data_IF_626667296198
#
_entry.id   IF_626667296198
#
_cell.length_a   1.000
_cell.length_b   1.000
_cell.length_c   1.000
_cell.angle_alpha   90.00
_cell.angle_beta   90.00
_cell.angle_gamma   90.00
#
_symmetry.space_group_name_H-M   'P 1'
#
loop_
_entity.id
_entity.type
_entity.pdbx_description
1 polymer ?
#
# COMPACT_ATOMS: atom_id res chain seq x y z
N UNK A 1 1.69 10.17 -16.70
CA UNK A 1 1.31 8.65 -16.72
C UNK A 1 1.02 8.01 -17.95
N UNK A 2 1.06 8.66 -18.76
CA UNK A 2 0.68 7.99 -20.26
C UNK A 2 1.52 7.14 -20.88
N UNK A 3 2.94 8.07 -20.84
CA UNK A 3 4.20 7.34 -21.50
C UNK A 3 4.55 6.05 -20.87
N UNK A 4 4.39 6.44 -19.62
CA UNK A 4 5.05 5.11 -18.99
C UNK A 4 3.73 3.65 -18.88
N UNK A 5 2.47 3.95 -19.08
CA UNK A 5 1.95 2.88 -19.59
C UNK A 5 1.88 1.96 -20.78
N UNK A 6 2.75 2.61 -21.80
CA UNK A 6 3.48 2.34 -22.62
C UNK A 6 4.94 1.88 -22.47
N UNK A 7 5.50 2.37 -21.99
CA UNK A 7 6.77 1.75 -21.48
C UNK A 7 6.96 0.61 -21.18
N UNK A 8 6.06 0.16 -20.07
CA UNK A 8 5.21 -1.07 -19.03
C UNK A 8 4.63 -1.96 -19.67
N UNK A 9 4.77 -2.26 -21.40
CA UNK A 9 3.29 -2.91 -21.66
C UNK A 9 2.11 -3.07 -21.27
N UNK A 10 1.54 -2.24 -20.60
CA UNK A 10 0.20 -2.05 -20.23
C UNK A 10 -0.25 -1.43 -21.33
N UNK A 11 -0.34 -2.28 -22.54
CA UNK A 11 -1.27 -2.21 -23.48
C UNK A 11 -2.95 -1.66 -23.69
N UNK A 12 -3.21 -2.06 -22.53
CA UNK A 12 -4.56 -2.28 -22.31
C UNK A 12 -5.09 -0.37 -21.81
N UNK A 13 -4.42 -0.31 -20.79
CA UNK A 13 -4.67 1.07 -19.82
C UNK A 13 -3.78 2.10 -21.21
N UNK A 14 -2.78 1.92 -22.20
CA UNK A 14 -2.51 3.06 -22.93
C UNK A 14 -3.92 3.28 -23.62
N UNK A 15 -4.38 1.96 -24.17
CA UNK A 15 -5.69 2.40 -24.98
C UNK A 15 -6.52 3.20 -24.16
N UNK A 16 -7.12 3.01 -23.33
CA UNK A 16 -7.89 3.34 -22.41
C UNK A 16 -7.67 4.69 -22.04
N UNK A 17 -6.82 5.14 -21.56
CA UNK A 17 -5.98 6.27 -21.23
C UNK A 17 -5.87 7.37 -21.82
N UNK A 18 -6.00 7.09 -23.13
CA UNK A 18 -6.08 8.33 -24.44
C UNK A 18 -7.95 8.34 -24.51
N UNK A 19 -8.37 7.47 -24.18
CA UNK A 19 -9.95 7.53 -24.52
C UNK A 19 -9.98 8.44 -23.20
N UNK A 20 -9.80 8.46 -22.20
CA UNK A 20 -10.18 8.55 -20.53
C UNK A 20 -9.81 10.44 -20.49
N UNK A 21 -8.02 10.84 -21.23
CA UNK A 21 -7.99 12.29 -20.85
C UNK A 21 -8.78 12.87 -22.05
N UNK A 22 -9.56 12.04 -23.30
CA UNK A 22 -10.25 13.23 -24.20
C UNK A 22 -11.82 13.05 -23.64
N UNK A 23 -12.10 12.60 -22.79
CA UNK A 23 -13.52 12.34 -21.88
C UNK A 23 -12.95 13.40 -21.23
N UNK A 24 -12.21 13.58 -20.02
CA UNK A 24 -11.84 14.54 -18.89
C UNK A 24 -11.58 15.74 -19.95
N UNK A 25 -11.55 15.79 -21.37
CA UNK A 25 -10.97 17.55 -21.48
C UNK A 25 -12.74 18.03 -21.67
N UNK A 26 -13.08 17.22 -22.11
CA UNK A 26 -15.10 17.36 -22.63
C UNK A 26 -15.73 17.38 -21.08
N UNK A 27 -15.32 17.36 -20.49
CA UNK A 27 -15.73 17.03 -18.90
C UNK A 27 -16.60 18.25 -18.33
N UNK A 28 -16.22 19.72 -19.13
CA UNK A 28 -16.76 20.81 -18.84
C UNK A 28 -17.96 21.14 -19.18
N UNK A 29 -18.30 20.52 -20.35
CA UNK A 29 -19.42 20.27 -21.52
C UNK A 29 -20.60 19.19 -21.27
N UNK A 30 -19.80 18.11 -20.87
CA UNK A 30 -20.90 17.05 -20.51
C UNK A 30 -21.11 16.74 -19.03
N UNK A 31 -19.81 16.93 -17.82
CA UNK A 31 -21.04 16.78 -16.89
C UNK A 31 -19.84 18.01 -16.06
N UNK A 32 -20.87 19.07 -16.02
CA UNK A 32 -20.06 20.54 -15.21
C UNK A 32 -19.99 20.26 -13.77
N UNK A 33 -21.00 19.76 -13.09
CA UNK A 33 -20.72 19.58 -11.88
C UNK A 33 -19.42 18.64 -11.29
N UNK A 34 -19.23 17.58 -12.40
CA UNK A 34 -18.13 16.77 -11.93
C UNK A 34 -16.77 17.70 -12.27
N UNK A 35 -17.05 17.95 -13.15
CA UNK A 35 -15.74 18.98 -13.67
C UNK A 35 -15.50 19.80 -12.20
N UNK A 36 -16.36 21.03 -11.78
CA UNK A 36 -16.16 21.43 -10.78
C UNK A 36 -15.93 20.47 -9.50
N UNK A 37 -16.47 19.88 -9.44
CA UNK A 37 -16.15 18.53 -8.06
C UNK A 37 -14.39 18.27 -8.20
N UNK A 38 -13.85 17.98 -9.35
CA UNK A 38 -12.66 17.94 -9.76
C UNK A 38 -11.32 19.32 -9.46
N UNK A 39 -12.19 20.16 -9.59
CA UNK A 39 -11.86 21.00 -9.16
C UNK A 39 -11.23 21.22 -7.24
N UNK A 40 -12.33 21.26 -7.01
CA UNK A 40 -12.76 21.51 -5.60
C UNK A 40 -11.87 20.27 -4.77
N UNK A 41 -11.09 19.13 -5.54
CA UNK A 41 -10.37 18.30 -5.00
C UNK A 41 -11.60 16.55 -4.60
N UNK A 42 -12.83 16.53 -4.87
CA UNK A 42 -13.73 15.47 -4.96
C UNK A 42 -13.07 14.35 -5.43
N UNK A 43 -11.99 14.03 -6.26
CA UNK A 43 -11.37 13.04 -6.61
C UNK A 43 -11.11 11.77 -5.46
N UNK A 44 -10.74 12.23 -4.32
CA UNK A 44 -10.22 11.72 -3.04
C UNK A 44 -10.70 11.50 -2.04
N UNK A 45 -11.11 10.58 -1.32
CA UNK A 45 -11.94 10.53 0.26
C UNK A 45 -11.17 10.51 1.01
N UNK A 46 -11.73 11.02 2.21
CA UNK A 46 -10.22 11.07 3.37
C UNK A 46 -12.03 10.43 4.49
N UNK A 47 -11.20 9.59 5.51
CA UNK A 47 -12.02 8.63 6.45
C UNK A 47 -11.95 9.87 7.56
N UNK A 48 -10.54 9.72 7.56
CA UNK A 48 -10.34 10.31 9.42
C UNK A 48 -10.08 11.79 9.09
N UNK A 49 -9.65 12.84 10.27
CA UNK A 49 -9.11 14.04 10.32
C UNK A 49 -7.66 14.05 9.96
N UNK A 50 -6.97 13.08 10.39
CA UNK A 50 -5.77 13.32 10.09
C UNK A 50 -4.80 13.67 8.74
N UNK A 51 -3.83 14.47 8.73
CA UNK A 51 -3.10 14.43 7.81
C UNK A 51 -2.67 13.04 7.14
N UNK A 52 -2.35 13.11 5.41
CA UNK A 52 -1.52 12.05 4.57
C UNK A 52 -2.42 11.59 4.64
N UNK A 53 -4.20 11.29 4.64
CA UNK A 53 -4.95 10.05 4.89
C UNK A 53 -5.88 10.22 3.19
N UNK A 54 -5.99 11.03 2.55
CA UNK A 54 -6.92 11.14 1.09
C UNK A 54 -6.30 9.61 0.80
N UNK A 55 -7.28 8.97 0.32
CA UNK A 55 -7.67 7.59 -0.66
C UNK A 55 -8.02 8.20 -1.85
N UNK A 56 -7.84 7.54 -3.34
CA UNK A 56 -8.82 7.81 -4.36
C UNK A 56 -10.07 6.38 -3.68
N UNK A 57 -11.19 6.66 -4.75
CA UNK A 57 -12.42 6.52 -3.82
C UNK A 57 -12.62 4.94 -3.87
N UNK A 58 -11.92 4.32 -5.09
CA UNK A 58 -12.18 2.78 -4.93
C UNK A 58 -10.88 1.89 -3.98
N UNK A 59 -9.91 2.53 -3.26
CA UNK A 59 -9.46 2.29 -2.50
C UNK A 59 -10.63 2.47 -0.86
N UNK A 60 -11.15 3.46 -0.89
CA UNK A 60 -12.15 3.91 0.04
C UNK A 60 -13.16 3.08 -0.03
N UNK A 61 -13.76 2.29 -0.71
CA UNK A 61 -14.53 1.28 -1.51
C UNK A 61 -13.65 0.26 -0.16
N UNK A 62 -12.65 -0.02 -0.84
CA UNK A 62 -11.97 -1.44 -0.60
C UNK A 62 -11.96 -1.53 0.79
N UNK A 63 -11.80 -0.07 1.98
CA UNK A 63 -11.74 0.18 2.96
C UNK A 63 -13.14 -0.31 3.54
N UNK A 64 -14.25 0.28 3.11
CA UNK A 64 -15.83 0.54 3.23
C UNK A 64 -15.54 -1.33 3.38
N UNK A 65 -15.28 -2.03 2.20
CA UNK A 65 -15.32 -3.57 2.07
C UNK A 65 -14.75 -4.48 2.74
N UNK A 66 -13.80 -4.09 3.59
CA UNK A 66 -12.95 -4.49 4.44
C UNK A 66 -13.66 -5.04 6.21
N UNK A 67 -14.58 -3.27 5.87
CA UNK A 67 -15.13 -3.59 7.21
C UNK A 67 -16.23 -4.54 7.43
N UNK A 68 -16.69 -4.50 6.52
CA UNK A 68 -18.22 -5.88 6.32
C UNK A 68 -17.57 -7.41 5.97
N UNK A 69 -16.27 -7.68 5.40
CA UNK A 69 -15.62 -8.86 5.51
C UNK A 69 -15.50 -9.59 6.55
N UNK A 70 -15.79 -10.65 7.06
CA UNK A 70 -15.03 -11.57 8.32
C UNK A 70 -13.40 -11.69 8.25
N UNK A 71 -12.55 -11.89 8.78
CA UNK A 71 -11.83 -12.10 9.09
C UNK A 71 -10.51 -12.85 8.13
N UNK A 72 -11.44 -13.80 7.02
CA UNK A 72 -11.16 -14.76 6.39
C UNK A 72 -11.35 -14.52 4.83
N UNK A 73 -11.97 -13.32 4.85
CA UNK A 73 -12.76 -12.32 3.85
C UNK A 73 -14.23 -13.01 3.57
N UNK A 74 -14.50 -13.85 1.99
CA UNK A 74 -15.62 -14.06 1.56
C UNK A 74 -15.78 -15.65 2.20
N UNK A 75 -14.69 -15.78 2.78
CA UNK A 75 -14.39 -17.75 3.05
C UNK A 75 -15.42 -18.19 3.86
N UNK A 76 -15.56 -19.56 3.73
CA UNK A 76 -16.85 -20.50 3.96
C UNK A 76 -18.01 -19.69 3.88
N UNK A 77 -18.81 -19.44 4.70
CA UNK A 77 -20.09 -19.55 4.49
C UNK A 77 -21.39 -18.63 3.27
N UNK A 78 -20.79 -17.82 2.73
CA UNK A 78 -20.37 -17.41 1.43
C UNK A 78 -19.87 -17.92 -0.02
N UNK A 79 -19.31 -18.73 0.45
CA UNK A 79 -19.61 -20.42 -0.85
C UNK A 79 -20.97 -20.50 -0.88
N UNK A 80 -22.02 -20.71 -0.24
CA UNK A 80 -23.62 -20.67 -0.72
C UNK A 80 -24.61 -19.92 -1.66
N UNK A 81 -25.06 -19.72 -2.71
CA UNK A 81 -25.25 -18.21 -3.22
C UNK A 81 -25.98 -17.71 -2.74
N UNK A 82 -27.07 -18.05 -1.88
CA UNK A 82 -28.14 -17.58 -0.88
C UNK A 82 -27.46 -16.85 0.24
N UNK A 83 -26.56 -17.50 0.74
CA UNK A 83 -25.60 -16.54 1.73
C UNK A 83 -24.83 -15.10 1.18
N UNK A 84 -24.21 -15.72 -0.25
CA UNK A 84 -23.50 -14.34 -0.80
C UNK A 84 -24.21 -13.14 -1.07
N UNK A 85 -26.10 -13.53 -1.72
CA UNK A 85 -27.04 -12.66 -1.92
C UNK A 85 -27.70 -12.25 -0.87
N UNK A 86 -28.01 -12.41 0.21
CA UNK A 86 -28.40 -11.86 1.01
C UNK A 86 -26.95 -10.88 1.97
N UNK A 87 -25.53 -11.21 2.01
CA UNK A 87 -24.39 -10.82 2.45
C UNK A 87 -24.61 -9.28 1.45
N UNK A 88 -24.72 -9.50 0.00
CA UNK A 88 -24.67 -8.18 -1.18
C UNK A 88 -25.77 -7.34 -0.71
N UNK A 89 -27.01 -7.74 -0.25
CA UNK A 89 -27.95 -7.08 0.05
C UNK A 89 -27.46 -6.47 1.19
N UNK A 90 -27.34 -6.74 2.69
CA UNK A 90 -27.55 -6.31 4.16
C UNK A 90 -25.61 -5.83 3.59
N UNK A 91 -25.34 -5.53 3.22
CA UNK A 91 -23.38 -5.12 3.17
C UNK A 91 -23.08 -3.83 3.77
N UNK A 92 -24.04 -3.29 3.40
CA UNK A 92 -23.94 -1.37 3.41
C UNK A 92 -24.44 -1.34 5.28
N UNK A 93 -25.73 -1.63 5.35
CA UNK A 93 -26.18 -2.13 6.75
C UNK A 93 -25.08 -2.56 7.78
N UNK A 94 -24.72 -3.81 7.81
CA UNK A 94 -24.00 -4.89 8.11
C UNK A 94 -22.19 -3.41 8.43
N UNK A 95 -21.97 -2.68 7.24
CA UNK A 95 -20.95 -1.93 7.56
C UNK A 95 -20.99 -1.04 8.15
N UNK A 96 -22.43 -0.34 8.44
CA UNK A 96 -22.83 1.34 9.18
C UNK A 96 -22.70 0.80 10.59
N UNK A 97 -23.58 -0.80 10.68
CA UNK A 97 -23.86 -1.07 12.21
C UNK A 97 -22.61 -1.69 12.92
N UNK A 98 -21.81 -1.89 12.18
CA UNK A 98 -20.07 -2.79 12.88
C UNK A 98 -19.86 -1.03 13.11
N UNK A 99 -19.58 0.03 12.18
CA UNK A 99 -19.40 1.26 12.63
C UNK A 99 -20.00 2.26 13.83
N UNK A 100 -21.15 2.23 14.18
CA UNK A 100 -22.31 2.34 15.22
C UNK A 100 -21.66 2.02 16.52
N UNK A 101 -21.32 0.71 16.14
CA UNK A 101 -21.35 -0.46 17.12
C UNK A 101 -19.56 0.34 18.02
N UNK A 102 -18.55 0.71 16.70
CA UNK A 102 -17.45 1.29 17.36
C UNK A 102 -17.80 2.55 18.08
N UNK A 103 -18.62 3.63 17.30
CA UNK A 103 -18.59 4.93 17.72
C UNK A 103 -19.25 4.57 19.44
N UNK A 104 -19.82 3.57 19.43
CA UNK A 104 -20.32 3.45 20.67
C UNK A 104 -19.77 3.19 21.60
N UNK A 105 -18.66 2.26 21.20
CA UNK A 105 -17.62 2.27 22.66
C UNK A 105 -16.43 2.75 22.55
N UNK A 106 -16.26 3.98 21.83
CA UNK A 106 -15.56 5.23 21.43
C UNK A 106 -14.18 4.65 21.02
N UNK A 107 -14.11 3.62 20.19
CA UNK A 107 -13.27 3.22 18.85
C UNK A 107 -13.10 3.50 18.05
N UNK A 108 -13.26 4.58 17.92
CA UNK A 108 -13.61 5.62 16.79
C UNK A 108 -12.15 6.19 16.67
N UNK A 109 -11.19 6.05 15.78
CA UNK A 109 -9.61 7.26 15.43
C UNK A 109 -9.91 8.30 14.93
N UNK A 110 -10.84 9.17 15.59
CA UNK A 110 -11.12 10.81 15.10
C UNK A 110 -10.57 11.39 16.16
N UNK A 111 -9.46 12.07 16.72
CA UNK A 111 -8.77 12.62 17.53
C UNK A 111 -7.43 12.64 17.00
N UNK A 112 -7.33 13.99 16.45
CA UNK A 112 -5.87 14.43 15.79
C UNK A 112 -4.52 14.12 16.74
N UNK A 113 -5.29 13.65 18.03
CA UNK A 113 -3.74 13.41 19.29
C UNK A 113 -3.45 11.71 19.21
N UNK A 114 -3.91 10.58 18.19
CA UNK A 114 -3.53 9.39 18.46
C UNK A 114 -2.08 9.68 18.03
N UNK A 115 -1.14 9.53 18.22
CA UNK A 115 0.33 9.56 17.79
C UNK A 115 0.35 8.19 17.07
N UNK A 116 -0.44 7.73 16.37
CA UNK A 116 -0.86 6.34 15.73
C UNK A 116 0.65 5.77 14.68
N UNK A 117 1.44 5.43 15.34
CA UNK A 117 2.59 4.99 15.17
C UNK A 117 2.12 3.95 14.32
N UNK A 118 2.35 4.18 12.91
CA UNK A 118 2.36 3.07 11.91
C UNK A 118 2.69 1.78 11.52
N UNK A 119 1.77 0.97 11.44
CA UNK A 119 2.50 -0.37 12.17
C UNK A 119 4.04 -1.11 11.56
N UNK A 120 4.00 -0.53 10.70
CA UNK A 120 5.80 -0.98 9.80
C UNK A 120 6.88 0.27 11.28
N UNK A 121 6.29 1.23 12.04
CA UNK A 121 7.03 1.67 13.04
C UNK A 121 6.82 0.71 14.54
N UNK A 122 6.01 0.22 14.13
CA UNK A 122 5.72 -0.61 15.68
C UNK A 122 7.53 -1.24 16.30
N UNK A 123 7.86 -1.15 17.42
CA UNK A 123 9.21 -1.72 17.75
C UNK A 123 9.70 -2.63 17.66
N UNK A 124 8.23 -3.73 17.36
CA UNK A 124 8.49 -5.03 16.98
C UNK A 124 9.27 -5.28 15.61
N UNK A 125 8.27 -4.16 14.81
CA UNK A 125 8.63 -4.44 13.19
C UNK A 125 10.07 -4.37 12.88
N UNK A 126 10.77 -3.04 13.92
CA UNK A 126 12.12 -2.21 13.68
C UNK A 126 12.97 -3.15 14.02
N UNK A 127 12.96 -3.97 15.27
CA UNK A 127 13.80 -4.77 15.99
C UNK A 127 13.76 -6.22 14.96
N UNK A 128 12.41 -6.75 14.16
CA UNK A 128 12.54 -7.86 13.30
C UNK A 128 13.29 -7.23 12.15
N UNK A 129 13.34 -6.21 11.42
CA UNK A 129 13.48 -5.54 10.30
C UNK A 129 15.02 -5.42 10.40
N UNK A 130 15.88 -4.72 11.90
CA UNK A 130 17.26 -4.73 12.09
C UNK A 130 17.64 -6.32 11.88
N UNK A 131 16.79 -7.33 12.71
CA UNK A 131 17.34 -8.90 12.55
C UNK A 131 17.72 -9.39 11.08
N UNK A 132 16.89 -9.30 10.52
CA UNK A 132 16.67 -9.56 8.94
C UNK A 132 17.93 -9.48 8.41
N UNK A 133 17.86 -8.07 8.69
CA UNK A 133 19.77 -7.18 8.22
C UNK A 133 20.68 -8.15 8.24
N UNK A 134 20.74 -8.32 9.83
CA UNK A 134 22.21 -8.84 10.65
C UNK A 134 22.20 -9.97 10.27
N UNK A 135 21.09 -11.04 9.60
CA UNK A 135 21.03 -12.76 9.08
C UNK A 135 21.80 -12.13 7.46
N UNK A 136 21.19 -11.22 6.76
CA UNK A 136 21.69 -10.85 5.29
C UNK A 136 23.45 -10.26 5.11
N UNK A 137 23.60 -10.06 6.15
CA UNK A 137 24.92 -9.42 6.21
C UNK A 137 25.98 -10.40 6.79
N UNK A 138 25.56 -11.50 7.45
CA UNK A 138 26.02 -12.61 7.77
C UNK A 138 25.95 -13.36 6.78
N UNK A 139 25.12 -13.83 6.16
CA UNK A 139 24.91 -14.49 4.61
C UNK A 139 25.79 -14.17 3.52
N UNK A 140 25.84 -13.15 3.40
CA UNK A 140 27.15 -12.44 2.12
C UNK A 140 28.60 -12.70 2.86
N UNK A 141 28.53 -12.25 4.41
CA UNK A 141 29.95 -12.36 4.83
C UNK A 141 30.22 -13.87 5.01
N UNK A 142 29.85 -14.69 5.29
CA UNK A 142 29.90 -16.48 4.87
C UNK A 142 30.41 -16.85 3.72
N UNK A 143 29.21 -16.29 2.22
CA UNK A 143 29.23 -16.97 1.06
C UNK A 143 30.88 -16.22 -0.10
N UNK A 144 30.67 -14.56 0.99
CA UNK A 144 32.20 -14.48 0.33
C UNK A 144 33.24 -15.41 0.81
N UNK A 145 33.37 -15.12 2.02
CA UNK A 145 34.29 -15.93 2.97
C UNK A 145 34.52 -17.24 2.60
N UNK A 146 33.67 -18.08 1.52
CA UNK A 146 33.48 -19.22 1.08
C UNK A 146 34.24 -19.13 -0.08
N UNK A 147 33.87 -18.60 -0.94
CA UNK A 147 34.03 -17.39 -2.61
C UNK A 147 36.05 -17.24 -2.51
N UNK A 148 36.29 -16.52 -1.11
CA UNK A 148 37.77 -16.23 -1.21
C UNK A 148 38.88 -17.01 -0.65
N UNK A 149 38.23 -18.35 0.05
CA UNK A 149 38.96 -19.90 0.58
C UNK A 149 39.13 -20.68 -0.66
N UNK A 150 37.99 -20.50 -1.91
CA UNK A 150 38.31 -20.97 -3.20
C UNK A 150 39.26 -20.20 -4.26
N UNK A 151 40.05 -19.52 -4.26
CA UNK A 151 40.99 -19.02 -5.01
C UNK A 151 42.15 -19.36 -4.65
N UNK A 152 42.68 -20.25 -5.33
CA UNK A 152 44.37 -20.54 -5.22
C UNK A 152 45.35 -19.68 -4.69
N UNK A 153 46.11 -19.35 -3.66
CA UNK A 153 47.09 -18.53 -3.27
C UNK A 153 48.13 -17.92 -3.99
N UNK A 154 47.68 -17.98 -5.64
CA UNK A 154 48.46 -18.09 -6.73
C UNK A 154 48.17 -16.58 -7.41
N UNK A 155 47.98 -15.68 -6.73
CA UNK A 155 48.58 -14.39 -7.55
C UNK A 155 47.53 -13.60 -7.80
N UNK A 156 46.77 -12.82 -7.00
CA UNK A 156 46.27 -11.21 -7.40
C UNK A 156 45.62 -11.10 -5.84
N UNK A 157 46.34 -10.56 -5.29
CA UNK A 157 46.17 -9.22 -4.53
C UNK A 157 46.03 -7.72 -5.46
N UNK A 158 44.86 -7.27 -5.87
CA UNK A 158 44.94 -5.94 -4.63
C UNK A 158 43.68 -5.43 -5.18
N UNK A 159 42.63 -5.13 -4.39
CA UNK A 159 41.50 -4.34 -4.12
C UNK A 159 40.93 -4.17 -2.68
N UNK A 160 41.28 -4.54 -1.66
CA UNK A 160 40.51 -4.57 -0.23
C UNK A 160 41.31 -3.89 0.68
N UNK A 161 42.91 -3.09 0.43
CA UNK A 161 43.17 -2.84 1.14
C UNK A 161 43.32 -1.08 1.36
N UNK A 162 42.22 -0.50 0.13
CA UNK A 162 41.97 1.09 -0.26
C UNK A 162 40.78 1.92 0.59
N UNK A 163 39.77 0.56 1.23
CA UNK A 163 39.04 1.26 1.73
C UNK A 163 39.07 1.20 3.83
N UNK A 164 39.94 0.85 4.09
CA UNK A 164 41.15 1.48 5.42
C UNK A 164 41.55 2.81 5.73
N UNK A 165 41.88 3.47 4.70
CA UNK A 165 42.45 4.68 4.65
C UNK A 165 41.45 6.11 4.84
N UNK A 166 40.12 5.88 5.36
CA UNK A 166 39.88 6.69 5.49
C UNK A 166 38.90 6.80 6.76
N UNK A 167 39.33 6.60 8.10
CA UNK A 167 39.05 6.78 9.57
C UNK A 167 39.46 7.90 10.26
N UNK A 168 40.42 8.62 9.40
CA UNK A 168 41.16 9.84 10.50
C UNK A 168 41.32 11.03 9.37
N UNK A 169 39.63 11.92 9.64
CA UNK A 169 39.83 13.29 9.69
C UNK A 169 38.13 13.56 9.89
#
# INVERSE_FOLDING_TARGET
MMPWFAAYDHTHYTRWGAVFVADMEHLVQTAPQVYEGFLGGDFVAKETNHSFNKVPSDLCLEHINKTGKVAEGLVGITRNKSARHRLSITYNERASLAQDTRSLFCLTHDGEDDEDTHKDCLPSRLRRDNDDVIQLVDQFQRTLTEHLDMVPSDGYLPFLLSLEYNKEI
#
